data_IF_045639260255
#
_entry.id   IF_045639260255
#
_cell.length_a   1.000
_cell.length_b   1.000
_cell.length_c   1.000
_cell.angle_alpha   90.00
_cell.angle_beta   90.00
_cell.angle_gamma   90.00
#
_symmetry.space_group_name_H-M   'P 1'
#
loop_
_entity.id
_entity.type
_entity.pdbx_description
1 polymer ?
#
# COMPACT_ATOMS: atom_id res chain seq x y z
N UNK A 1 4.63 -26.78 -19.55
CA UNK A 1 4.39 -27.30 -17.92
C UNK A 1 2.60 -26.96 -18.07
N UNK A 2 1.77 -27.57 -17.48
CA UNK A 2 0.53 -27.35 -17.00
C UNK A 2 1.19 -27.62 -16.12
N UNK A 3 -0.02 -26.11 -15.14
CA UNK A 3 -0.30 -26.13 -13.57
C UNK A 3 -1.04 -27.28 -13.42
N UNK A 4 -1.05 -28.46 -12.53
CA UNK A 4 -1.84 -29.38 -12.11
C UNK A 4 -2.49 -28.27 -11.01
N UNK A 5 -3.34 -28.99 -10.79
CA UNK A 5 -4.81 -28.11 -10.14
C UNK A 5 -4.05 -28.54 -8.74
N UNK A 6 -3.23 -29.82 -8.06
CA UNK A 6 -2.72 -29.61 -7.06
C UNK A 6 -1.78 -28.76 -6.46
N UNK A 7 -1.23 -27.87 -7.48
CA UNK A 7 0.04 -26.86 -7.46
C UNK A 7 -0.77 -25.51 -6.89
N UNK A 8 -1.84 -25.11 -7.12
CA UNK A 8 -3.05 -24.23 -6.98
C UNK A 8 -3.26 -23.61 -5.79
N UNK A 9 -2.59 -22.35 -4.94
CA UNK A 9 -2.81 -22.37 -3.61
C UNK A 9 -4.73 -21.27 -3.50
N UNK A 10 -5.74 -21.62 -3.79
CA UNK A 10 -6.52 -20.86 -3.90
C UNK A 10 -6.75 -19.77 -2.36
N UNK A 11 -7.76 -18.62 -2.56
CA UNK A 11 -7.70 -17.74 -1.62
C UNK A 11 -8.37 -18.17 -0.56
N UNK A 12 -9.14 -19.58 -0.46
CA UNK A 12 -9.88 -20.16 0.29
C UNK A 12 -9.12 -21.26 1.68
N UNK A 13 -8.14 -21.85 0.80
CA UNK A 13 -7.16 -22.38 1.43
C UNK A 13 -5.89 -21.68 2.02
N UNK A 14 -5.57 -20.86 1.64
CA UNK A 14 -4.77 -19.96 2.23
C UNK A 14 -4.79 -19.08 3.45
N UNK A 15 -6.28 -18.97 3.09
CA UNK A 15 -6.85 -18.33 4.50
C UNK A 15 -7.03 -19.06 5.47
N UNK A 16 -7.77 -20.75 5.20
CA UNK A 16 -7.48 -21.47 6.27
C UNK A 16 -6.10 -21.92 6.97
N UNK A 17 -5.63 -22.32 6.15
CA UNK A 17 -4.10 -23.02 6.20
C UNK A 17 -3.27 -21.83 7.00
N UNK A 18 -2.90 -20.54 6.45
CA UNK A 18 -1.86 -20.03 6.73
C UNK A 18 -2.32 -18.51 7.91
N UNK A 19 -3.50 -18.05 7.53
CA UNK A 19 -3.82 -17.23 8.39
C UNK A 19 -4.38 -17.56 9.93
N UNK A 20 -4.84 -19.25 9.90
CA UNK A 20 -5.42 -19.24 11.60
C UNK A 20 -3.97 -19.83 12.03
N UNK A 21 -2.64 -19.82 11.67
CA UNK A 21 -1.59 -20.12 12.18
C UNK A 21 -0.61 -18.94 12.78
N UNK A 22 -1.51 -17.94 12.51
CA UNK A 22 -0.70 -16.09 12.94
C UNK A 22 -1.39 -16.60 14.22
N UNK A 23 -0.11 -15.86 14.94
CA UNK A 23 -0.26 -15.52 16.49
C UNK A 23 -0.81 -14.31 16.67
N UNK A 24 -1.55 -14.13 17.37
CA UNK A 24 -2.11 -12.69 18.40
C UNK A 24 -1.32 -11.68 18.26
N UNK A 25 -0.30 -11.85 18.79
CA UNK A 25 0.70 -10.64 18.40
C UNK A 25 1.03 -10.19 16.78
N UNK A 26 1.18 -10.94 16.19
CA UNK A 26 1.78 -11.05 14.91
C UNK A 26 0.57 -10.67 13.82
N UNK A 27 -0.74 -10.57 13.76
CA UNK A 27 -1.73 -9.99 13.29
C UNK A 27 -1.87 -8.41 14.44
N UNK A 28 -1.91 -8.36 15.37
CA UNK A 28 -1.58 -6.83 16.19
C UNK A 28 -0.82 -5.70 15.07
N UNK A 29 0.59 -6.65 15.50
CA UNK A 29 1.58 -6.02 14.33
C UNK A 29 1.26 -5.60 12.73
N UNK A 30 0.63 -6.49 12.18
CA UNK A 30 0.48 -6.22 10.69
C UNK A 30 -0.63 -5.12 10.70
N UNK A 31 -1.57 -5.24 11.89
CA UNK A 31 -2.35 -4.11 11.75
C UNK A 31 -2.17 -2.99 11.93
N UNK A 32 -0.98 -2.68 12.22
CA UNK A 32 -1.13 -1.12 12.42
C UNK A 32 0.54 -0.77 11.27
N UNK A 33 0.41 -0.02 10.96
CA UNK A 33 0.96 0.44 9.74
C UNK A 33 2.67 1.03 10.35
N UNK A 34 2.58 1.51 11.56
CA UNK A 34 3.49 2.08 12.34
C UNK A 34 4.32 1.44 13.16
N UNK A 35 3.20 0.16 13.89
CA UNK A 35 4.08 -1.05 14.29
C UNK A 35 5.06 -1.78 13.51
N UNK A 36 4.32 -2.15 12.37
CA UNK A 36 5.11 -2.85 11.53
C UNK A 36 6.19 -2.26 11.13
N UNK A 37 6.14 -0.90 10.55
CA UNK A 37 7.29 -0.14 10.23
C UNK A 37 8.33 -0.17 11.45
N UNK A 38 8.44 0.08 12.24
CA UNK A 38 9.16 -0.22 13.76
C UNK A 38 9.77 -1.18 13.88
N UNK A 39 9.05 -2.68 13.93
CA UNK A 39 9.46 -3.61 13.38
C UNK A 39 10.21 -4.06 12.62
N UNK A 40 10.31 -3.59 11.29
CA UNK A 40 11.36 -3.78 10.02
C UNK A 40 12.54 -3.12 10.04
N UNK A 41 12.30 -1.46 10.81
CA UNK A 41 13.70 -0.98 10.57
C UNK A 41 14.69 -1.42 12.05
N UNK A 42 13.50 -1.70 13.07
CA UNK A 42 14.38 -2.71 13.64
C UNK A 42 15.71 -4.01 13.47
N UNK A 43 15.20 -4.79 12.47
CA UNK A 43 15.88 -5.58 11.74
C UNK A 43 16.35 -4.97 10.41
N UNK A 44 16.88 -3.78 10.67
CA UNK A 44 17.43 -3.37 8.94
C UNK A 44 16.58 -3.39 7.93
N UNK A 45 15.09 -3.57 7.96
CA UNK A 45 14.53 -3.72 6.85
C UNK A 45 14.32 -2.21 6.46
N UNK A 46 14.07 -2.01 4.99
CA UNK A 46 14.26 -1.02 4.43
C UNK A 46 12.77 0.04 4.65
N UNK A 47 12.54 0.78 4.98
CA UNK A 47 11.07 1.52 5.49
C UNK A 47 10.51 2.53 4.79
N UNK A 48 10.23 3.36 4.14
CA UNK A 48 9.84 4.95 3.61
C UNK A 48 9.82 5.30 5.19
N UNK A 49 10.45 6.81 5.26
CA UNK A 49 10.80 7.33 5.95
C UNK A 49 9.76 8.23 6.76
N UNK A 50 9.62 8.11 7.92
CA UNK A 50 8.07 8.80 8.40
C UNK A 50 8.63 10.38 8.74
N UNK A 51 7.57 10.99 7.86
CA UNK A 51 8.03 12.49 8.56
C UNK A 51 7.33 13.10 9.52
N UNK A 52 6.11 12.88 9.86
CA UNK A 52 5.63 13.26 10.97
C UNK A 52 4.24 12.04 11.58
N UNK A 53 3.94 11.98 12.62
CA UNK A 53 2.96 11.43 13.28
C UNK A 53 2.13 12.21 14.09
N UNK A 54 0.81 11.92 13.99
CA UNK A 54 -0.39 12.54 14.98
C UNK A 54 -1.24 11.64 15.55
N UNK A 55 -1.03 11.39 17.05
CA UNK A 55 -1.89 10.94 17.80
C UNK A 55 -3.14 11.76 18.57
N UNK A 56 -3.06 13.42 17.93
CA UNK A 56 -3.85 14.34 19.10
C UNK A 56 -4.24 15.19 18.05
N UNK A 57 -5.41 15.70 18.09
CA UNK A 57 -5.76 17.12 17.66
C UNK A 57 -5.00 17.92 17.44
N UNK A 58 -4.17 18.33 18.79
CA UNK A 58 -3.02 19.22 18.66
C UNK A 58 -1.82 18.95 18.27
N UNK A 59 -1.85 17.74 17.89
CA UNK A 59 -0.36 17.19 17.25
C UNK A 59 -0.53 17.91 15.55
N UNK A 60 -1.44 17.85 15.55
CA UNK A 60 -2.13 18.37 14.10
C UNK A 60 -2.27 19.88 13.63
N UNK A 61 -2.37 20.34 14.56
CA UNK A 61 -2.68 21.90 14.54
C UNK A 61 -1.44 22.54 14.51
N UNK A 62 -0.60 21.99 15.81
CA UNK A 62 0.43 22.57 16.04
C UNK A 62 1.89 22.33 15.22
N UNK A 63 1.63 21.56 14.02
CA UNK A 63 2.36 21.13 12.67
C UNK A 63 2.69 21.94 12.07
N UNK A 64 3.81 22.44 11.51
CA UNK A 64 4.23 22.98 10.65
C UNK A 64 4.05 22.51 9.09
N UNK A 65 3.06 22.48 8.64
CA UNK A 65 2.74 21.77 7.33
C UNK A 65 3.37 22.04 6.02
N UNK A 66 3.73 23.29 6.50
CA UNK A 66 4.51 24.08 5.16
C UNK A 66 5.66 23.61 5.00
N UNK A 67 6.89 23.20 5.82
CA UNK A 67 7.89 22.55 5.87
C UNK A 67 7.83 21.28 5.23
N UNK A 68 6.76 20.73 4.78
CA UNK A 68 6.94 19.10 4.09
C UNK A 68 7.82 19.42 3.27
N UNK A 69 8.23 18.25 2.63
CA UNK A 69 8.73 17.90 1.20
C UNK A 69 7.89 18.06 0.32
N UNK A 70 8.46 18.28 -1.38
CA UNK A 70 7.66 18.60 -2.00
C UNK A 70 6.54 17.36 -2.45
N UNK A 71 6.61 16.47 -1.85
CA UNK A 71 5.82 15.78 -2.10
C UNK A 71 5.74 14.34 -0.68
N UNK A 72 4.47 13.92 -0.33
CA UNK A 72 4.46 12.75 0.62
C UNK A 72 3.44 11.94 0.43
N UNK A 73 3.15 11.30 1.25
CA UNK A 73 1.81 10.32 1.84
C UNK A 73 1.38 10.82 3.18
N UNK A 74 0.08 11.13 3.30
CA UNK A 74 -0.82 10.99 4.48
C UNK A 74 -1.67 9.72 4.28
N UNK A 75 -2.01 8.89 5.53
CA UNK A 75 -2.57 7.92 5.87
C UNK A 75 -2.75 7.73 7.41
N UNK A 76 -3.53 7.10 7.47
CA UNK A 76 -3.78 6.18 8.70
C UNK A 76 -3.02 4.73 8.85
N UNK A 77 -3.02 4.68 10.05
CA UNK A 77 -2.29 3.56 10.65
C UNK A 77 -2.47 2.11 10.38
N UNK A 78 -4.29 2.23 10.96
CA UNK A 78 -4.81 0.87 10.83
C UNK A 78 -5.87 0.96 9.99
N UNK A 79 -5.79 1.95 8.99
CA UNK A 79 -7.03 2.37 8.07
C UNK A 79 -7.18 0.45 7.39
N UNK A 80 -8.41 0.90 6.71
CA UNK A 80 -8.64 -0.72 6.18
C UNK A 80 -8.87 -0.23 4.34
N UNK A 81 -8.43 -1.40 3.29
CA UNK A 81 -9.25 -1.38 1.98
C UNK A 81 -8.44 -0.08 0.95
N UNK A 82 -7.34 0.81 1.89
CA UNK A 82 -6.98 1.38 1.03
C UNK A 82 -7.60 3.27 1.20
N UNK A 83 -8.27 3.13 1.80
CA UNK A 83 -9.10 4.48 2.35
C UNK A 83 -8.03 5.32 3.15
N UNK A 84 -8.71 6.86 2.91
CA UNK A 84 -8.02 7.18 3.95
C UNK A 84 -6.50 7.51 3.35
N UNK A 85 -5.98 7.57 2.56
CA UNK A 85 -4.68 7.89 1.74
C UNK A 85 -4.74 8.87 0.91
N UNK A 86 -4.47 10.33 0.97
CA UNK A 86 -3.63 11.28 0.60
C UNK A 86 -2.21 10.90 -0.29
N UNK A 87 -1.94 11.20 -1.61
CA UNK A 87 -0.80 11.01 -1.89
C UNK A 87 -0.58 12.14 -2.81
N UNK A 88 0.56 13.36 -2.06
CA UNK A 88 0.82 14.40 -2.71
C UNK A 88 1.69 14.29 -3.80
N UNK A 89 1.97 14.82 -4.74
CA UNK A 89 2.49 14.57 -6.08
C UNK A 89 3.68 15.85 -5.87
N UNK A 90 3.32 16.89 -5.42
CA UNK A 90 4.45 18.18 -5.37
C UNK A 90 3.85 19.83 -5.02
N UNK A 91 4.46 20.49 -4.36
CA UNK A 91 4.25 22.04 -3.93
C UNK A 91 3.57 22.30 -5.64
N UNK A 92 2.27 23.55 -4.89
CA UNK A 92 1.74 24.25 -5.97
C UNK A 92 2.04 25.47 -5.85
N UNK A 93 1.98 26.69 -6.80
CA UNK A 93 2.26 27.77 -6.83
C UNK A 93 2.20 28.14 -5.43
N UNK A 94 0.90 28.40 -4.75
CA UNK A 94 1.00 29.19 -3.65
C UNK A 94 1.46 27.99 -2.47
N UNK A 95 1.91 28.82 -1.10
CA UNK A 95 2.61 28.03 0.21
C UNK A 95 1.35 27.51 0.58
N UNK A 96 1.51 26.13 1.34
CA UNK A 96 0.52 25.85 2.04
C UNK A 96 -0.94 24.89 1.02
N UNK A 97 -0.10 24.92 -0.35
CA UNK A 97 -0.84 24.48 -1.69
C UNK A 97 -0.53 23.03 -2.77
N UNK A 98 -0.48 21.84 -2.47
CA UNK A 98 0.04 20.97 -3.62
C UNK A 98 -0.87 20.20 -4.53
N UNK A 99 0.10 19.93 -5.66
CA UNK A 99 -1.33 18.82 -6.70
C UNK A 99 -1.24 17.48 -5.99
N UNK A 100 -2.55 16.50 -6.27
CA UNK A 100 -2.30 15.36 -5.98
C UNK A 100 -2.46 14.53 -7.20
N UNK A 101 -2.38 13.11 -7.17
CA UNK A 101 -2.08 12.63 -8.15
C UNK A 101 -2.41 12.70 -9.32
N UNK A 102 -3.80 12.87 -9.31
CA UNK A 102 -4.84 13.08 -10.96
C UNK A 102 -4.79 14.96 -11.11
N UNK A 103 -4.49 15.41 -10.44
CA UNK A 103 -4.01 17.03 -10.60
C UNK A 103 -4.59 18.00 -10.14
N UNK A 104 -5.67 17.26 -8.89
CA UNK A 104 -6.13 17.97 -8.16
C UNK A 104 -5.58 19.04 -6.93
N UNK A 105 -5.96 20.13 -6.67
CA UNK A 105 -5.14 20.74 -5.72
C UNK A 105 -5.87 20.39 -4.25
N UNK A 106 -4.75 20.45 -3.39
CA UNK A 106 -5.00 20.41 -1.68
C UNK A 106 -4.25 21.49 -0.95
N UNK A 107 -5.07 21.76 0.22
CA UNK A 107 -4.31 23.41 0.81
C UNK A 107 -4.35 22.43 2.54
N UNK A 108 -3.42 23.90 3.20
CA UNK A 108 -2.75 23.02 4.58
C UNK A 108 -4.42 22.44 5.13
N UNK A 109 -5.60 23.56 5.12
CA UNK A 109 -6.32 23.39 5.70
C UNK A 109 -7.66 21.71 5.96
N UNK A 110 -7.18 21.61 4.23
CA UNK A 110 -7.97 20.52 3.89
C UNK A 110 -7.28 18.97 4.56
N UNK A 111 -5.58 19.11 4.22
CA UNK A 111 -4.90 18.19 5.06
C UNK A 111 -5.40 18.10 6.87
N UNK A 112 -5.27 18.68 7.48
CA UNK A 112 -5.23 19.29 8.67
C UNK A 112 -6.72 18.42 9.02
N UNK A 113 -7.86 18.66 7.91
CA UNK A 113 -9.02 18.38 8.28
C UNK A 113 -8.82 17.07 8.23
N UNK A 114 -8.21 16.39 6.77
CA UNK A 114 -8.12 14.92 6.75
C UNK A 114 -7.76 14.25 8.17
N UNK A 115 -6.55 14.68 8.52
CA UNK A 115 -6.21 13.93 9.42
C UNK A 115 -6.70 13.88 10.92
N UNK A 116 -7.84 14.99 10.90
CA UNK A 116 -8.64 15.10 11.94
C UNK A 116 -9.62 13.90 11.74
N UNK A 117 -10.34 13.42 10.63
CA UNK A 117 -10.94 12.46 10.49
C UNK A 117 -10.40 11.00 10.26
N UNK A 118 -8.80 11.22 10.25
CA UNK A 118 -7.65 9.42 10.33
C UNK A 118 -7.92 9.76 11.91
N UNK A 119 -7.39 10.43 13.34
CA UNK A 119 -7.72 10.47 14.11
C UNK A 119 -9.27 9.39 14.57
N UNK A 120 -10.14 10.26 14.06
CA UNK A 120 -11.37 10.21 14.84
C UNK A 120 -12.30 8.64 14.25
N UNK A 121 -11.52 7.80 13.69
CA UNK A 121 -11.45 6.60 12.86
C UNK A 121 -12.27 6.63 12.16
N UNK A 122 -12.24 6.96 10.86
CA UNK A 122 -13.36 7.34 9.84
C UNK A 122 -12.66 6.48 9.03
N UNK A 123 -11.97 5.93 8.50
CA UNK A 123 -10.80 4.93 7.70
C UNK A 123 -10.67 3.63 8.22
N UNK A 124 -10.72 3.41 9.77
CA UNK A 124 -10.79 2.24 10.13
C UNK A 124 -11.90 1.24 10.39
N UNK A 125 -11.51 -0.09 10.19
CA UNK A 125 -12.82 -1.47 10.41
C UNK A 125 -13.66 -0.88 10.90
N UNK A 126 -14.05 -0.85 12.11
CA UNK A 126 -14.40 -0.64 13.58
C UNK A 126 -14.60 0.95 13.84
N UNK A 127 -14.37 2.27 13.13
CA UNK A 127 -14.97 3.52 13.24
C UNK A 127 -13.84 3.72 14.90
N UNK A 128 -12.77 2.57 15.38
CA UNK A 128 -11.95 3.05 16.19
C UNK A 128 -10.89 3.94 16.19
N UNK A 129 -10.64 4.49 17.19
CA UNK A 129 -9.40 5.55 17.21
C UNK A 129 -8.23 4.81 16.73
N UNK A 130 -7.34 5.75 15.36
CA UNK A 130 -6.42 5.86 15.09
C UNK A 130 -5.63 6.87 15.14
N UNK A 131 -3.95 6.79 13.84
CA UNK A 131 -3.20 7.27 14.13
C UNK A 131 -3.00 7.85 12.67
N UNK A 132 -2.59 8.88 12.05
CA UNK A 132 -2.76 9.75 11.43
C UNK A 132 -1.08 9.62 11.20
N UNK A 133 -0.57 9.85 9.95
CA UNK A 133 0.55 9.93 9.54
C UNK A 133 1.32 10.30 8.67
N UNK A 134 2.19 11.13 8.39
CA UNK A 134 3.24 11.67 6.60
C UNK A 134 4.07 10.76 6.39
N UNK A 135 4.53 10.00 5.63
CA UNK A 135 5.76 9.37 5.06
C UNK A 135 6.20 10.01 4.15
N UNK A 136 7.70 9.23 3.97
CA UNK A 136 8.09 9.57 2.45
C UNK A 136 7.17 8.95 0.91
N UNK A 137 7.11 9.35 -0.15
CA UNK A 137 6.14 8.83 -0.88
C UNK A 137 7.22 8.03 -1.97
N UNK A 138 6.80 6.71 -1.77
CA UNK A 138 7.81 5.77 -3.10
C UNK A 138 7.54 6.41 -4.13
N UNK A 139 8.92 6.72 -5.06
CA UNK A 139 9.00 6.71 -5.97
C UNK A 139 9.31 5.19 -7.11
N UNK A 140 8.09 5.36 -8.22
CA UNK A 140 8.10 4.30 -9.01
C UNK A 140 9.56 3.78 -9.44
N UNK A 141 10.25 2.61 -9.41
CA UNK A 141 11.28 2.48 -10.51
C UNK A 141 11.18 2.62 -12.27
N UNK A 142 11.95 2.84 -13.13
CA UNK A 142 11.89 3.12 -14.41
C UNK A 142 11.06 2.03 -14.87
N UNK A 143 11.81 0.66 -14.37
CA UNK A 143 11.29 -0.28 -15.05
C UNK A 143 10.00 -0.88 -15.45
N UNK A 144 9.37 -0.25 -13.81
CA UNK A 144 8.04 -0.56 -13.99
C UNK A 144 6.92 0.59 -14.31
N UNK A 145 7.80 1.46 -14.76
CA UNK A 145 6.99 2.66 -15.70
C UNK A 145 6.19 1.66 -17.19
N UNK A 146 7.41 1.67 -17.92
CA UNK A 146 6.86 0.56 -18.89
C UNK A 146 5.41 -0.36 -18.97
N UNK A 147 5.23 -0.77 -18.03
CA UNK A 147 4.42 -1.92 -17.39
C UNK A 147 3.09 -1.83 -16.65
N UNK A 148 3.43 -0.37 -16.72
CA UNK A 148 2.31 0.44 -15.85
C UNK A 148 1.47 1.61 -16.35
N UNK A 149 -0.14 1.74 -16.37
CA UNK A 149 -0.76 2.77 -17.30
C UNK A 149 -0.31 4.00 -16.44
N UNK A 150 -1.17 3.83 -15.02
CA UNK A 150 -0.89 4.76 -13.85
C UNK A 150 -0.76 3.97 -12.39
N UNK A 151 0.02 4.59 -11.63
CA UNK A 151 -0.04 3.94 -10.25
C UNK A 151 1.33 3.43 -10.11
N UNK A 152 1.16 2.74 -8.79
CA UNK A 152 2.37 2.04 -8.39
C UNK A 152 2.13 0.79 -8.31
N UNK A 153 3.04 -0.39 -9.09
CA UNK A 153 3.01 -1.81 -8.82
C UNK A 153 3.64 -2.31 -7.46
N UNK A 154 3.56 -3.04 -7.23
CA UNK A 154 4.35 -4.22 -6.25
C UNK A 154 4.47 -5.48 -6.43
N UNK A 155 4.88 -5.96 -5.56
CA UNK A 155 5.83 -6.96 -5.39
C UNK A 155 5.25 -8.02 -4.23
N UNK A 156 4.34 -8.38 -4.66
CA UNK A 156 3.27 -9.28 -3.44
C UNK A 156 4.57 -10.69 -3.15
N UNK A 157 5.19 -10.95 -1.38
CA UNK A 157 5.54 -12.71 -1.28
C UNK A 157 4.65 -12.66 -0.37
N UNK A 158 4.17 -13.56 -0.49
CA UNK A 158 3.79 -14.88 0.57
C UNK A 158 4.91 -15.54 1.31
N UNK A 159 4.88 -15.91 2.94
CA UNK A 159 5.48 -16.06 3.83
C UNK A 159 5.16 -17.11 4.75
N UNK A 160 4.82 -18.27 4.59
CA UNK A 160 4.38 -19.08 5.52
C UNK A 160 5.67 -20.06 6.35
N UNK A 161 5.14 -19.86 7.54
CA UNK A 161 6.27 -20.57 8.42
C UNK A 161 8.00 -20.34 8.31
N UNK A 162 8.32 -18.74 7.79
CA UNK A 162 10.00 -18.10 7.85
C UNK A 162 9.82 -18.70 6.52
N UNK A 163 8.98 -19.29 5.11
CA UNK A 163 9.52 -19.70 4.11
C UNK A 163 8.54 -19.20 3.22
N UNK A 164 9.38 -18.30 1.86
CA UNK A 164 8.49 -17.89 0.54
C UNK A 164 7.98 -18.84 0.04
N UNK A 165 6.43 -19.00 0.07
CA UNK A 165 5.88 -19.85 -0.74
C UNK A 165 5.06 -19.74 -2.13
N UNK A 166 5.07 -18.34 -2.60
CA UNK A 166 4.56 -17.94 -3.25
C UNK A 166 5.13 -16.23 -3.38
N UNK A 167 5.27 -16.00 -4.84
CA UNK A 167 5.49 -14.29 -5.31
C UNK A 167 4.68 -14.25 -6.45
N UNK A 168 4.08 -12.63 -6.82
CA UNK A 168 3.46 -12.33 -7.97
C UNK A 168 4.06 -10.75 -7.81
N UNK A 169 4.14 -10.52 -9.33
CA UNK A 169 4.26 -8.45 -9.10
C UNK A 169 2.91 -8.45 -9.56
N UNK A 170 2.25 -7.51 -9.28
CA UNK A 170 1.03 -6.76 -9.22
C UNK A 170 1.00 -5.09 -9.76
N UNK A 171 0.31 -5.20 -11.41
CA UNK A 171 0.61 -4.48 -12.26
C UNK A 171 -0.90 -3.48 -12.32
N UNK A 172 -1.27 -2.28 -11.93
CA UNK A 172 -2.26 -1.42 -12.56
C UNK A 172 -2.36 -1.37 -13.89
N UNK A 173 -3.40 -1.68 -14.02
CA UNK A 173 -4.08 -1.30 -15.77
C UNK A 173 -5.09 -0.07 -15.54
N UNK A 174 -5.49 0.06 -16.49
CA UNK A 174 -6.72 1.11 -16.95
C UNK A 174 -8.35 0.64 -16.27
N UNK A 175 -8.38 -0.55 -16.31
CA UNK A 175 -9.46 -1.35 -15.40
C UNK A 175 -9.27 -0.68 -13.88
N UNK A 176 -8.55 -1.05 -13.38
CA UNK A 176 -8.02 -0.46 -12.07
C UNK A 176 -7.43 0.93 -11.47
N UNK A 177 -7.72 2.13 -12.30
CA UNK A 177 -7.54 3.13 -12.21
C UNK A 177 -6.52 3.25 -11.71
N UNK A 178 -5.46 2.69 -11.63
CA UNK A 178 -4.01 2.59 -11.35
C UNK A 178 -3.58 2.17 -9.92
N UNK A 179 -4.96 0.97 -9.48
CA UNK A 179 -4.56 0.18 -8.14
C UNK A 179 -4.13 -1.41 -8.85
N UNK A 180 -3.13 -1.48 -7.28
CA UNK A 180 -2.54 -2.67 -7.74
C UNK A 180 -3.36 -3.79 -7.37
N UNK A 181 -4.46 -3.94 -6.80
CA UNK A 181 -5.46 -4.39 -6.25
C UNK A 181 -6.16 -5.63 -7.59
N UNK A 182 -6.01 -6.99 -7.70
CA UNK A 182 -6.80 -8.07 -8.76
C UNK A 182 -7.98 -8.27 -9.01
N UNK A 183 -8.99 -7.90 -7.62
CA UNK A 183 -10.38 -7.47 -7.86
C UNK A 183 -11.04 -6.52 -8.47
N UNK A 184 -9.99 -5.29 -8.75
CA UNK A 184 -10.18 -4.12 -9.53
C UNK A 184 -9.64 -4.12 -10.46
N UNK A 185 -9.41 -5.20 -11.41
CA UNK A 185 -8.83 -5.70 -12.34
C UNK A 185 -7.17 -5.29 -12.47
N UNK A 186 -5.97 -5.21 -11.79
CA UNK A 186 -4.85 -5.54 -11.58
C UNK A 186 -4.76 -6.46 -11.94
N UNK A 187 -3.57 -6.26 -13.30
CA UNK A 187 -3.06 -7.62 -13.30
C UNK A 187 -1.86 -8.33 -12.27
N UNK A 188 -2.05 -9.87 -12.20
CA UNK A 188 -1.23 -10.48 -11.67
C UNK A 188 0.02 -11.30 -12.48
N UNK A 189 0.90 -11.08 -12.17
CA UNK A 189 2.40 -12.24 -12.91
C UNK A 189 3.03 -12.87 -11.67
N UNK A 190 2.57 -14.15 -12.10
CA UNK A 190 3.66 -15.08 -11.23
C UNK A 190 4.91 -14.78 -11.26
N UNK A 191 5.67 -14.73 -10.23
CA UNK A 191 7.32 -14.67 -10.16
C UNK A 191 7.88 -16.42 -9.35
N UNK A 192 8.35 -16.41 -10.23
CA UNK A 192 9.43 -18.14 -9.66
C UNK A 192 10.25 -17.88 -8.68
N UNK A 193 9.83 -18.23 -7.27
CA UNK A 193 10.95 -17.70 -6.23
C UNK A 193 12.60 -18.17 -6.25
N UNK A 194 12.95 -19.27 -6.86
CA UNK A 194 14.10 -19.41 -7.19
C UNK A 194 14.91 -18.98 -8.73
N UNK A 195 13.83 -18.17 -9.64
CA UNK A 195 14.91 -17.99 -10.65
C UNK A 195 14.53 -15.88 -10.75
N UNK A 196 13.56 -15.65 -9.76
CA UNK A 196 12.80 -14.82 -9.96
C UNK A 196 12.09 -14.15 -11.70
N UNK A 197 12.05 -15.07 -12.46
CA UNK A 197 11.68 -15.25 -13.54
C UNK A 197 10.17 -15.35 -13.41
N UNK A 198 9.18 -14.32 -14.52
CA UNK A 198 7.88 -14.17 -14.18
C UNK A 198 7.73 -15.10 -14.86
N UNK A 199 6.33 -16.00 -14.49
CA UNK A 199 5.32 -16.72 -15.38
C UNK A 199 4.15 -16.85 -15.87
N UNK A 200 2.69 -16.78 -15.48
CA UNK A 200 1.63 -16.76 -16.03
C UNK A 200 1.09 -15.35 -15.44
N UNK A 201 0.49 -14.86 -15.99
CA UNK A 201 -0.39 -13.16 -16.23
C UNK A 201 -1.61 -13.96 -15.97
N UNK A 202 -2.47 -13.47 -14.59
CA UNK A 202 -3.99 -13.52 -14.45
C UNK A 202 -4.83 -12.20 -14.46
N UNK A 203 -5.49 -11.99 -15.04
CA UNK A 203 -6.69 -10.86 -14.70
C UNK A 203 -7.97 -11.31 -14.66
N UNK A 204 -9.25 -10.49 -13.85
CA UNK A 204 -10.25 -11.00 -13.50
C UNK A 204 -10.47 -12.53 -13.44
N UNK A 205 -9.15 -13.29 -12.63
CA UNK A 205 -9.40 -14.64 -12.82
C UNK A 205 -8.73 -15.83 -13.73
N UNK A 206 -8.20 -15.03 -14.56
CA UNK A 206 -8.44 -15.79 -16.10
C UNK A 206 -7.11 -15.73 -16.26
N UNK A 207 -6.28 -16.60 -16.98
CA UNK A 207 -4.77 -16.76 -17.45
C UNK A 207 -4.89 -16.28 -18.62
N UNK A 208 -3.68 -14.97 -19.12
CA UNK A 208 -3.76 -13.91 -20.11
C UNK A 208 -1.89 -14.80 -20.49
N UNK A 209 -1.99 -14.89 -22.19
CA UNK A 209 -0.55 -15.05 -22.62
C UNK A 209 -0.34 -13.56 -23.26
N UNK A 210 -0.93 -12.16 -23.27
CA UNK A 210 -0.86 -10.98 -23.71
C UNK A 210 -1.17 -10.27 -22.61
N UNK A 211 -0.77 -9.18 -22.72
CA UNK A 211 -1.04 -7.71 -21.97
C UNK A 211 -1.57 -6.78 -23.10
N UNK A 212 -2.79 -6.50 -22.85
CA UNK A 212 -3.18 -4.87 -24.25
C UNK A 212 -2.62 -3.84 -23.76
#
# INVERSE_FOLDING_TARGET
MIVSPDNLLGLNARNRLFLTANKKEGRRIADSKLLTKRILRKNHLPTPKILAIFRTPKDIMDFPWESLPDNFVLKPSKGFGGQGVIIVKKKAKWAGEWYLMDGSLINTRELRFHALEILSGRFSLHNGVDVAFIEERIKIQKIFAKYVWHGSPDIRVIVFNKVPVAAMLRLPTKESKGKSNLHQGALGVGVGLATGITTYGVLNGHFIRFIP
#
